data_IF_820020149732
#
_entry.id   IF_820020149732
#
_cell.length_a   1.000
_cell.length_b   1.000
_cell.length_c   1.000
_cell.angle_alpha   90.00
_cell.angle_beta   90.00
_cell.angle_gamma   90.00
#
_symmetry.space_group_name_H-M   'P 1'
#
loop_
_entity.id
_entity.type
_entity.pdbx_description
1 polymer ?
#
# COMPACT_ATOMS: atom_id res chain seq x y z
N UNK A 1 6.74 -14.35 14.45
CA UNK A 1 4.96 -14.18 14.07
C UNK A 1 4.99 -15.60 12.73
N UNK A 2 4.01 -15.81 12.84
CA UNK A 2 3.74 -17.23 12.10
C UNK A 2 3.60 -16.49 10.51
N UNK A 3 4.34 -16.97 9.54
CA UNK A 3 4.34 -17.10 8.00
C UNK A 3 3.08 -16.64 7.36
N UNK A 4 1.76 -17.34 7.92
CA UNK A 4 0.56 -16.67 7.30
C UNK A 4 0.23 -15.45 8.08
N UNK A 5 0.38 -15.01 9.14
CA UNK A 5 0.08 -13.45 9.34
C UNK A 5 0.48 -12.38 8.25
N UNK A 6 2.19 -12.70 7.88
CA UNK A 6 2.66 -11.97 6.65
C UNK A 6 1.67 -11.66 5.32
N UNK A 7 1.39 -13.27 5.23
CA UNK A 7 0.71 -13.43 3.68
C UNK A 7 -0.79 -12.53 4.17
N UNK A 8 -1.44 -12.29 5.05
CA UNK A 8 -2.99 -11.83 5.17
C UNK A 8 -2.62 -10.04 4.89
N UNK A 9 -1.65 -9.57 5.75
CA UNK A 9 -1.37 -8.65 5.72
C UNK A 9 -0.95 -7.94 4.27
N UNK A 10 0.13 -8.66 3.52
CA UNK A 10 0.66 -8.21 1.93
C UNK A 10 -0.62 -8.39 1.44
N UNK A 11 -1.90 -9.08 1.53
CA UNK A 11 -2.88 -9.13 1.01
C UNK A 11 -3.78 -7.78 1.15
N UNK A 12 -3.90 -7.25 1.93
CA UNK A 12 -4.70 -6.37 2.69
C UNK A 12 -4.10 -5.00 2.41
N UNK A 13 -2.68 -4.88 2.06
CA UNK A 13 -1.71 -3.69 1.72
C UNK A 13 -1.77 -3.19 0.57
N UNK A 14 -2.27 -5.31 -0.87
CA UNK A 14 -2.52 -4.82 -1.70
C UNK A 14 -3.50 -4.17 -2.32
N UNK A 15 -4.73 -4.77 -1.73
CA UNK A 15 -6.03 -4.34 -1.55
C UNK A 15 -6.65 -2.53 -1.30
N UNK A 16 -5.62 -2.26 -0.15
CA UNK A 16 -5.48 -0.84 0.26
C UNK A 16 -4.60 0.02 -1.19
N UNK A 17 -3.88 -0.21 -1.83
CA UNK A 17 -3.03 0.63 -2.48
C UNK A 17 -4.39 0.55 -3.86
N UNK A 18 -4.59 -0.59 -4.20
CA UNK A 18 -5.19 -0.92 -5.37
C UNK A 18 -6.57 0.02 -5.29
N UNK A 19 -7.62 -0.08 -3.90
CA UNK A 19 -8.30 1.01 -3.66
C UNK A 19 -7.63 2.53 -3.39
N UNK A 20 -6.74 2.65 -3.05
CA UNK A 20 -6.22 4.28 -3.30
C UNK A 20 -5.74 4.67 -4.95
N UNK A 21 -5.48 3.36 -5.77
CA UNK A 21 -5.04 3.71 -7.31
C UNK A 21 -6.38 4.17 -7.89
N UNK A 22 -7.52 3.67 -7.66
CA UNK A 22 -9.17 3.62 -8.16
C UNK A 22 -9.73 5.17 -7.62
N UNK A 23 -9.57 5.35 -6.13
CA UNK A 23 -9.80 6.69 -5.66
C UNK A 23 -9.64 7.78 -5.70
N UNK A 24 -7.86 7.96 -6.48
CA UNK A 24 -7.12 8.93 -6.70
C UNK A 24 -7.92 9.96 -7.56
N UNK A 25 -8.00 11.46 -7.35
CA UNK A 25 -9.17 12.33 -7.86
C UNK A 25 -7.86 12.70 -8.98
N UNK A 26 -9.06 12.83 -10.00
CA UNK A 26 -8.83 13.42 -11.51
C UNK A 26 -8.05 14.88 -11.08
N UNK A 27 -6.82 15.27 -11.35
CA UNK A 27 -6.20 16.28 -11.38
C UNK A 27 -4.71 16.43 -11.50
N UNK A 28 -4.21 17.31 -11.68
CA UNK A 28 -2.56 17.74 -11.73
C UNK A 28 -1.57 16.63 -11.28
N UNK A 29 -1.89 16.06 -9.87
CA UNK A 29 -1.01 15.78 -9.34
C UNK A 29 -1.88 14.49 -8.88
N UNK A 30 -2.70 13.76 -9.95
CA UNK A 30 -3.26 12.52 -10.23
C UNK A 30 -1.95 11.24 -9.95
N UNK A 31 -1.00 11.43 -10.53
CA UNK A 31 0.14 10.56 -10.77
C UNK A 31 1.10 10.37 -9.04
N UNK A 32 1.46 11.81 -8.94
CA UNK A 32 1.91 12.03 -7.64
C UNK A 32 1.32 11.18 -6.23
N UNK A 33 0.03 11.83 -6.21
CA UNK A 33 -1.07 10.71 -5.45
C UNK A 33 -0.98 9.26 -5.13
N UNK A 34 -1.30 8.73 -6.67
CA UNK A 34 -1.35 7.36 -6.76
C UNK A 34 0.33 6.63 -6.27
N UNK A 35 0.90 7.62 -6.14
CA UNK A 35 2.74 6.82 -5.83
C UNK A 35 2.96 7.19 -5.09
N UNK A 36 2.71 8.73 -4.20
CA UNK A 36 2.38 8.40 -2.57
C UNK A 36 1.91 7.70 -1.80
N UNK A 37 0.83 7.40 -2.04
CA UNK A 37 0.11 6.06 -1.48
C UNK A 37 0.65 4.79 -1.64
N UNK A 38 1.59 4.26 -2.65
CA UNK A 38 1.59 3.45 -2.80
C UNK A 38 3.29 3.06 -2.24
N UNK A 39 4.03 4.01 -2.52
CA UNK A 39 5.37 4.24 -1.89
C UNK A 39 4.99 3.51 -0.19
N UNK A 40 3.91 5.05 0.54
CA UNK A 40 4.14 4.71 1.66
C UNK A 40 3.25 3.45 2.52
N UNK A 41 2.62 2.95 1.58
CA UNK A 41 2.33 1.16 2.11
C UNK A 41 3.18 0.13 2.02
N UNK A 42 4.18 0.45 0.74
CA UNK A 42 4.83 -0.43 0.40
C UNK A 42 6.18 -0.49 1.54
N UNK A 43 6.33 0.49 2.34
CA UNK A 43 7.50 1.05 3.12
C UNK A 43 7.06 0.78 4.51
N UNK A 44 5.62 1.04 5.41
CA UNK A 44 4.94 0.66 6.03
C UNK A 44 5.03 -1.06 6.30
N UNK A 45 4.43 -1.52 5.00
CA UNK A 45 4.57 -3.28 4.71
C UNK A 45 6.16 -4.07 5.63
N UNK A 46 6.87 -2.87 4.82
CA UNK A 46 8.31 -3.28 4.90
C UNK A 46 8.94 -3.43 6.31
N UNK A 47 8.66 -2.07 6.78
CA UNK A 47 8.85 -2.00 8.11
C UNK A 47 8.87 -2.99 9.13
N UNK A 48 6.84 -3.41 9.27
CA UNK A 48 6.42 -4.09 9.69
C UNK A 48 6.75 -5.47 9.70
N UNK A 49 7.48 -6.07 8.64
CA UNK A 49 7.94 -7.28 8.18
C UNK A 49 9.26 -7.31 8.41
N UNK A 50 10.04 -6.65 9.03
CA UNK A 50 11.54 -6.80 9.52
C UNK A 50 11.56 -6.43 10.80
N UNK A 51 10.42 -6.34 11.88
CA UNK A 51 10.31 -6.09 12.84
C UNK A 51 9.86 -7.83 13.62
#
# INVERSE_FOLDING_TARGET
MSGWTTIWVLVLVVLAGTGGWVTAPKGPNQVLIRTCVLLTLACCYIMWFSR
#
